data_IF_212364049863
#
_entry.id   IF_212364049863
#
_cell.length_a   1.000
_cell.length_b   1.000
_cell.length_c   1.000
_cell.angle_alpha   90.00
_cell.angle_beta   90.00
_cell.angle_gamma   90.00
#
_symmetry.space_group_name_H-M   'P 1'
#
loop_
_entity.id
_entity.type
_entity.pdbx_description
1 polymer ?
#
# COMPACT_ATOMS: atom_id res chain seq x y z
N UNK A 1 8.75 -44.29 49.65
CA UNK A 1 7.90 -45.01 48.40
C UNK A 1 6.81 -43.82 49.01
N UNK A 2 5.96 -43.96 49.54
CA UNK A 2 4.99 -43.21 50.65
C UNK A 2 4.79 -41.82 49.74
N UNK A 3 6.05 -41.15 50.48
CA UNK A 3 6.50 -39.44 49.54
C UNK A 3 5.88 -38.92 48.72
N UNK A 4 6.75 -40.17 47.77
CA UNK A 4 6.09 -40.17 46.62
C UNK A 4 5.06 -40.53 45.73
N UNK A 5 4.03 -40.95 46.39
CA UNK A 5 3.22 -41.28 46.39
C UNK A 5 1.74 -40.08 46.41
N UNK A 6 2.05 -39.72 47.55
CA UNK A 6 1.57 -38.93 48.45
C UNK A 6 1.62 -37.36 47.18
N UNK A 7 3.24 -37.43 46.77
CA UNK A 7 3.11 -35.89 45.91
C UNK A 7 2.75 -35.70 44.89
N UNK A 8 2.64 -37.17 44.05
CA UNK A 8 1.86 -37.05 42.70
C UNK A 8 0.61 -37.18 42.99
N UNK A 9 -0.12 -37.84 43.58
CA UNK A 9 -1.64 -37.32 44.21
C UNK A 9 -1.87 -36.05 44.87
N UNK A 10 -1.09 -35.14 45.52
CA UNK A 10 -1.41 -33.83 45.68
C UNK A 10 -1.23 -33.21 44.03
N UNK A 11 -0.87 -33.81 44.03
CA UNK A 11 -0.40 -32.44 42.07
C UNK A 11 -1.58 -32.74 41.31
N UNK A 12 -1.88 -34.52 41.22
CA UNK A 12 -3.10 -34.79 40.76
C UNK A 12 -4.50 -33.90 40.93
N UNK A 13 -4.66 -33.78 42.52
CA UNK A 13 -5.98 -33.46 42.87
C UNK A 13 -5.41 -31.73 42.76
N UNK A 14 -4.63 -31.14 42.75
CA UNK A 14 -4.52 -29.64 42.57
C UNK A 14 -4.77 -29.31 40.72
N UNK A 15 -4.21 -30.44 40.29
CA UNK A 15 -4.41 -30.57 38.15
C UNK A 15 -5.96 -30.46 38.16
N UNK A 16 -6.86 -31.47 39.01
CA UNK A 16 -7.95 -31.51 38.50
C UNK A 16 -8.65 -30.08 38.93
N UNK A 17 -8.68 -29.88 40.21
CA UNK A 17 -9.07 -29.02 40.95
C UNK A 17 -9.15 -27.37 40.16
N UNK A 18 -7.77 -27.07 39.31
CA UNK A 18 -7.43 -25.89 38.81
C UNK A 18 -8.26 -26.11 37.21
N UNK A 19 -8.20 -27.39 36.42
CA UNK A 19 -8.70 -27.74 35.37
C UNK A 19 -10.18 -27.64 35.65
N UNK A 20 -10.68 -27.91 36.41
CA UNK A 20 -12.59 -27.91 36.72
C UNK A 20 -12.58 -26.25 37.18
N UNK A 21 -11.87 -25.55 37.39
CA UNK A 21 -11.94 -23.89 37.92
C UNK A 21 -11.84 -23.39 36.44
N UNK A 22 -10.95 -23.31 36.02
CA UNK A 22 -10.55 -22.76 34.41
C UNK A 22 -11.55 -23.63 33.32
N UNK A 23 -12.18 -24.55 33.16
CA UNK A 23 -13.37 -24.93 32.58
C UNK A 23 -14.35 -23.92 33.27
N UNK A 24 -15.11 -23.96 34.49
CA UNK A 24 -15.83 -23.64 34.73
C UNK A 24 -15.62 -21.68 34.41
N UNK A 25 -14.54 -21.33 34.60
CA UNK A 25 -14.32 -19.64 34.59
C UNK A 25 -14.39 -19.81 32.96
N UNK A 26 -13.88 -20.38 32.06
CA UNK A 26 -13.67 -20.25 30.19
C UNK A 26 -15.72 -20.48 30.28
N UNK A 27 -16.40 -21.18 31.15
CA UNK A 27 -17.99 -21.17 30.43
C UNK A 27 -18.73 -19.57 30.69
N UNK A 28 -18.50 -19.58 32.11
CA UNK A 28 -19.30 -18.05 32.61
C UNK A 28 -18.56 -17.08 31.98
N UNK A 29 -17.23 -16.71 31.65
CA UNK A 29 -16.81 -15.40 30.91
C UNK A 29 -16.53 -16.07 29.56
N UNK A 30 -17.32 -16.54 28.85
CA UNK A 30 -17.27 -16.66 27.53
C UNK A 30 -18.28 -15.75 26.72
N UNK A 31 -17.48 -14.88 26.04
CA UNK A 31 -18.13 -13.55 25.33
C UNK A 31 -18.65 -14.43 24.42
N UNK A 32 -20.14 -13.84 24.64
CA UNK A 32 -21.26 -14.85 22.88
C UNK A 32 -21.06 -13.42 22.12
N UNK A 33 -20.36 -13.71 20.79
CA UNK A 33 -19.93 -12.98 19.84
C UNK A 33 -21.47 -13.42 19.25
N UNK A 34 -21.52 -11.43 18.46
CA UNK A 34 -22.93 -11.57 17.73
C UNK A 34 -23.04 -12.41 16.60
N UNK A 35 -23.95 -13.34 16.06
CA UNK A 35 -23.56 -13.69 14.58
C UNK A 35 -23.37 -12.72 13.84
N UNK A 36 -23.49 -11.37 13.46
CA UNK A 36 -23.33 -11.20 12.44
C UNK A 36 -22.10 -10.51 12.47
N UNK A 37 -20.87 -10.78 13.21
CA UNK A 37 -19.84 -10.12 13.60
C UNK A 37 -19.20 -11.51 13.05
N UNK A 38 -19.50 -12.81 13.05
CA UNK A 38 -19.46 -14.05 12.67
C UNK A 38 -19.47 -13.82 11.25
N UNK A 39 -20.43 -13.40 10.70
CA UNK A 39 -20.64 -13.62 9.29
C UNK A 39 -20.06 -12.55 8.56
N UNK A 40 -19.65 -11.18 9.02
CA UNK A 40 -18.72 -10.19 9.03
C UNK A 40 -16.98 -10.29 8.61
N UNK A 41 -17.22 -11.13 9.63
CA UNK A 41 -15.84 -11.72 9.57
C UNK A 41 -15.16 -12.91 8.71
N UNK A 42 -16.16 -13.79 8.42
CA UNK A 42 -16.24 -15.07 7.29
C UNK A 42 -15.82 -14.04 5.85
N UNK A 43 -16.50 -13.20 5.79
CA UNK A 43 -16.24 -12.88 4.17
C UNK A 43 -15.14 -11.76 4.54
N UNK A 44 -14.60 -11.29 4.96
CA UNK A 44 -13.08 -10.70 4.93
C UNK A 44 -11.71 -11.58 4.94
N UNK A 45 -10.77 -11.35 4.07
CA UNK A 45 -9.75 -12.23 3.48
C UNK A 45 -8.69 -12.70 4.61
N UNK A 46 -9.09 -12.24 5.73
CA UNK A 46 -8.21 -12.69 7.14
C UNK A 46 -6.74 -12.27 6.80
N UNK A 47 -6.26 -11.49 5.90
CA UNK A 47 -4.98 -10.82 5.67
C UNK A 47 -4.57 -10.02 6.63
N UNK A 48 -5.14 -9.42 7.61
CA UNK A 48 -4.59 -8.63 8.81
C UNK A 48 -3.71 -7.82 8.57
N UNK A 49 -3.54 -7.37 7.06
CA UNK A 49 -2.89 -6.59 6.93
C UNK A 49 -2.91 -4.72 7.16
N UNK A 50 -3.47 -4.66 7.88
CA UNK A 50 -4.29 -3.20 8.58
C UNK A 50 -4.24 -1.84 7.52
N UNK A 51 -4.61 -2.29 6.31
CA UNK A 51 -4.79 -1.37 5.15
C UNK A 51 -6.21 -0.46 5.45
N UNK A 52 -6.82 -1.30 5.74
CA UNK A 52 -8.30 -0.32 6.07
C UNK A 52 -7.76 0.45 7.38
N UNK A 53 -6.84 0.41 7.82
CA UNK A 53 -6.73 1.80 9.36
C UNK A 53 -7.27 1.05 10.70
N UNK A 54 -7.97 -0.21 10.41
CA UNK A 54 -7.73 -1.42 11.64
C UNK A 54 -6.54 -2.30 11.85
N UNK A 55 -6.69 -2.78 13.13
CA UNK A 55 -5.24 -3.54 13.57
C UNK A 55 -5.12 -4.78 12.86
N UNK A 56 -6.34 -5.35 12.61
CA UNK A 56 -6.74 -7.03 11.61
C UNK A 56 -8.19 -6.75 10.86
N UNK A 57 -8.47 -7.73 10.49
CA UNK A 57 -10.11 -8.15 10.15
C UNK A 57 -11.40 -8.19 11.36
N UNK A 58 -10.17 -8.77 12.37
CA UNK A 58 -11.22 -9.32 13.41
C UNK A 58 -11.59 -7.73 14.10
N UNK A 59 -10.85 -6.60 13.96
CA UNK A 59 -10.96 -5.12 14.69
C UNK A 59 -11.62 -4.60 13.39
N UNK A 60 -11.55 -4.88 12.42
CA UNK A 60 -12.40 -4.09 11.22
C UNK A 60 -13.84 -4.98 11.37
N UNK A 61 -14.06 -5.94 11.22
CA UNK A 61 -15.67 -6.83 11.81
C UNK A 61 -16.07 -5.96 12.95
N UNK A 62 -15.66 -6.32 14.23
CA UNK A 62 -16.26 -5.40 15.22
C UNK A 62 -16.71 -4.42 15.19
N UNK A 63 -16.12 -3.50 14.38
CA UNK A 63 -15.89 -2.41 13.90
C UNK A 63 -17.16 -1.98 13.18
N UNK A 64 -17.74 -2.70 12.24
CA UNK A 64 -18.76 -2.54 11.29
C UNK A 64 -20.27 -3.05 12.34
N UNK A 65 -19.91 -4.52 12.91
CA UNK A 65 -21.13 -5.33 13.56
C UNK A 65 -21.27 -4.08 14.62
N UNK A 66 -20.47 -3.33 15.35
CA UNK A 66 -21.00 -2.11 16.40
C UNK A 66 -21.39 -0.91 15.70
N UNK A 67 -21.32 -0.64 14.42
CA UNK A 67 -21.54 0.48 13.93
C UNK A 67 -22.92 0.30 13.15
N UNK A 68 -23.45 -1.14 12.98
CA UNK A 68 -24.55 -1.52 12.36
C UNK A 68 -25.56 -1.65 13.68
N UNK A 69 -25.30 -2.11 15.01
CA UNK A 69 -26.07 -2.40 15.89
C UNK A 69 -26.55 -1.20 16.18
N UNK A 70 -25.45 0.00 16.54
CA UNK A 70 -25.76 1.69 17.31
C UNK A 70 -26.66 2.17 16.18
N UNK A 71 -27.08 1.75 15.09
CA UNK A 71 -27.75 2.35 14.07
C UNK A 71 -26.63 3.41 13.52
N UNK A 72 -25.61 3.77 13.28
CA UNK A 72 -24.93 4.87 13.18
C UNK A 72 -24.27 3.74 12.12
N UNK A 73 -23.91 3.96 10.92
CA UNK A 73 -23.17 3.78 9.21
C UNK A 73 -22.03 4.61 9.14
N UNK A 74 -21.67 5.21 10.45
CA UNK A 74 -20.31 5.69 10.40
C UNK A 74 -18.76 4.89 9.92
N UNK A 75 -19.03 3.98 10.12
CA UNK A 75 -17.93 2.62 9.19
C UNK A 75 -18.62 2.01 7.94
N UNK A 76 -17.81 2.43 7.41
CA UNK A 76 -17.73 2.16 5.54
C UNK A 76 -17.19 0.70 5.22
N UNK A 77 -18.20 -0.05 4.23
CA UNK A 77 -18.48 -1.41 3.95
C UNK A 77 -16.89 -1.50 2.90
N UNK A 78 -16.29 -0.23 2.16
CA UNK A 78 -15.55 -0.12 1.64
C UNK A 78 -14.27 -0.37 1.99
N UNK A 79 -13.47 0.07 2.63
CA UNK A 79 -12.75 0.38 3.56
C UNK A 79 -11.42 -0.87 2.73
N UNK A 80 -11.93 -2.15 3.01
CA UNK A 80 -11.27 -3.86 2.76
C UNK A 80 -10.29 -3.32 1.54
N UNK A 81 -9.24 -2.88 1.28
CA UNK A 81 -8.89 -2.83 -0.34
C UNK A 81 -8.26 -4.34 -0.91
N UNK A 82 -8.08 -5.00 0.03
CA UNK A 82 -7.29 -6.09 -0.25
C UNK A 82 -9.06 -7.02 -0.81
N UNK A 83 -10.10 -7.03 0.09
CA UNK A 83 -11.44 -7.83 -0.37
C UNK A 83 -11.92 -7.09 -1.90
N UNK A 84 -11.40 -5.59 -2.57
CA UNK A 84 -12.06 -5.37 -3.75
C UNK A 84 -13.26 -5.02 -3.12
N UNK A 85 -14.23 -4.93 -4.33
CA UNK A 85 -15.34 -4.76 -4.63
C UNK A 85 -16.30 -5.84 -4.20
N UNK A 86 -15.70 -7.09 -4.60
CA UNK A 86 -16.65 -7.86 -4.13
C UNK A 86 -16.83 -8.12 -2.61
N UNK A 87 -16.30 -8.01 -1.74
CA UNK A 87 -16.33 -7.96 -0.64
C UNK A 87 -17.09 -6.83 0.26
N UNK A 88 -16.73 -5.74 -0.32
CA UNK A 88 -17.54 -4.91 -0.23
C UNK A 88 -18.69 -4.61 -0.33
N UNK A 89 -19.16 -5.35 -1.52
CA UNK A 89 -20.24 -5.71 -2.03
C UNK A 89 -21.01 -7.11 -1.19
N UNK A 90 -20.64 -7.89 -0.56
CA UNK A 90 -21.05 -8.88 0.35
C UNK A 90 -21.14 -8.20 2.33
N UNK A 91 -20.23 -7.25 1.77
CA UNK A 91 -20.45 -6.53 3.54
C UNK A 91 -21.53 -5.53 3.52
N UNK A 92 -21.80 -5.12 2.60
CA UNK A 92 -23.07 -3.97 2.40
C UNK A 92 -24.41 -4.91 2.35
N UNK A 93 -24.38 -6.10 1.74
CA UNK A 93 -25.74 -6.72 1.73
C UNK A 93 -26.12 -7.74 2.96
N UNK A 94 -24.72 -8.06 4.00
CA UNK A 94 -24.95 -8.30 5.35
C UNK A 94 -25.46 -7.01 6.06
N UNK A 95 -24.84 -5.90 6.15
CA UNK A 95 -25.52 -4.66 6.64
C UNK A 95 -26.73 -3.74 5.99
N UNK A 96 -27.46 -4.94 4.85
CA UNK A 96 -28.08 -3.85 4.38
C UNK A 96 -28.20 -2.59 4.05
N UNK A 97 -26.68 -2.14 3.30
CA UNK A 97 -26.88 -1.06 2.65
C UNK A 97 -25.90 -1.23 1.18
N UNK A 98 -26.01 -0.03 0.76
CA UNK A 98 -25.77 -0.53 -0.80
C UNK A 98 -23.77 -0.05 -0.87
N UNK A 99 -23.63 -1.32 -1.55
CA UNK A 99 -22.20 -1.54 -1.68
C UNK A 99 -22.02 0.43 -3.11
N UNK A 100 -20.68 0.95 -1.88
CA UNK A 100 -20.55 1.88 -3.30
C UNK A 100 -19.72 1.08 -4.27
N UNK A 101 -19.18 2.30 -5.51
CA UNK A 101 -19.05 1.87 -6.46
C UNK A 101 -17.49 1.82 -6.29
N UNK A 102 -16.68 0.81 -6.00
CA UNK A 102 -15.08 0.63 -5.36
C UNK A 102 -14.56 0.25 -6.45
N UNK A 103 -13.80 1.28 -7.57
CA UNK A 103 -12.58 1.24 -8.24
C UNK A 103 -11.44 0.55 -7.34
N UNK A 104 -11.07 -1.29 -8.74
CA UNK A 104 -9.21 -1.30 -7.48
C UNK A 104 -8.59 -0.45 -7.99
N UNK A 105 -7.76 -0.26 -6.89
CA UNK A 105 -6.48 1.04 -7.04
C UNK A 105 -5.09 -0.40 -7.42
N UNK A 106 -4.08 0.52 -7.68
CA UNK A 106 -2.72 -0.50 -7.38
C UNK A 106 -1.85 0.56 -6.91
N UNK A 107 -0.95 0.48 -6.19
CA UNK A 107 0.93 0.83 -6.20
C UNK A 107 1.03 1.17 -6.81
N UNK A 108 1.75 2.58 -7.47
CA UNK A 108 2.45 2.87 -8.17
C UNK A 108 4.38 3.88 -7.14
N UNK A 109 4.86 3.66 -8.23
CA UNK A 109 6.27 4.20 -8.13
C UNK A 109 6.81 5.71 -8.47
N UNK A 110 6.51 7.01 -7.88
CA UNK A 110 6.99 7.82 -8.99
C UNK A 110 8.39 8.25 -8.79
N UNK A 111 9.03 7.23 -9.78
CA UNK A 111 10.42 7.56 -9.80
C UNK A 111 11.22 6.28 -11.16
N UNK A 112 11.49 6.82 -11.79
CA UNK A 112 12.66 5.99 -12.77
C UNK A 112 13.69 6.13 -12.40
N UNK A 113 14.59 6.62 -11.69
CA UNK A 113 15.84 6.26 -11.19
C UNK A 113 17.10 5.47 -11.62
N UNK A 114 17.04 5.10 -12.35
CA UNK A 114 17.53 3.97 -12.63
C UNK A 114 18.97 4.28 -13.15
N UNK A 115 19.80 3.33 -12.73
CA UNK A 115 21.49 3.86 -12.94
C UNK A 115 21.66 4.45 -14.41
N UNK A 116 20.96 3.89 -15.61
CA UNK A 116 20.98 4.77 -16.55
C UNK A 116 20.13 6.06 -16.75
N UNK A 117 19.74 6.72 -16.08
CA UNK A 117 18.83 7.61 -15.77
C UNK A 117 19.67 8.61 -14.15
N UNK A 118 19.78 8.02 -13.33
CA UNK A 118 20.76 8.43 -12.02
C UNK A 118 21.82 8.37 -11.89
N UNK A 119 22.94 9.39 -11.90
CA UNK A 119 24.14 8.79 -11.14
C UNK A 119 24.23 8.63 -9.65
N UNK A 120 24.73 7.64 -9.43
CA UNK A 120 25.06 7.34 -8.12
C UNK A 120 26.09 8.39 -7.14
N UNK A 121 25.43 8.34 -5.98
CA UNK A 121 26.34 9.59 -5.10
C UNK A 121 27.32 9.55 -4.15
N UNK A 122 26.75 8.11 -3.39
CA UNK A 122 27.24 7.71 -2.48
C UNK A 122 26.85 5.88 -2.77
N UNK A 123 28.04 4.66 -2.30
CA UNK A 123 27.95 3.75 -2.03
C UNK A 123 28.07 3.21 -0.66
N UNK A 124 26.99 2.77 -0.24
CA UNK A 124 26.86 2.41 0.97
C UNK A 124 27.10 0.74 1.48
N UNK A 125 27.69 1.02 2.42
CA UNK A 125 28.21 -0.26 2.91
C UNK A 125 27.10 -1.44 3.36
N UNK A 126 27.40 -2.58 3.13
CA UNK A 126 26.10 -3.95 3.77
C UNK A 126 25.91 -3.80 5.12
N UNK A 127 26.46 -2.70 5.45
CA UNK A 127 25.27 -2.62 7.17
C UNK A 127 24.52 -1.46 7.05
N UNK A 128 23.85 -0.73 5.71
CA UNK A 128 23.18 0.14 5.64
C UNK A 128 22.10 -1.02 4.41
N UNK A 129 20.93 -1.54 5.20
CA UNK A 129 20.31 -1.99 4.89
C UNK A 129 18.59 -1.61 4.47
N UNK A 130 18.26 -0.47 4.95
CA UNK A 130 17.09 0.31 5.33
C UNK A 130 16.89 1.70 4.34
N UNK A 131 16.31 1.87 3.37
CA UNK A 131 15.90 3.52 2.94
C UNK A 131 15.76 4.50 3.90
N UNK A 132 15.07 4.31 5.11
CA UNK A 132 15.02 4.70 6.20
C UNK A 132 16.23 5.36 7.05
N UNK A 133 17.07 4.39 6.99
CA UNK A 133 18.66 4.43 7.71
C UNK A 133 19.08 5.42 6.77
N UNK A 134 19.17 4.77 5.19
CA UNK A 134 19.93 5.60 4.56
C UNK A 134 19.60 7.08 4.20
N UNK A 135 18.39 7.24 4.42
CA UNK A 135 17.92 9.05 4.55
C UNK A 135 18.02 9.49 5.55
N UNK A 136 18.57 8.98 6.55
CA UNK A 136 18.93 9.86 8.11
C UNK A 136 20.47 10.09 8.03
N UNK A 137 21.23 9.62 7.07
CA UNK A 137 22.52 9.33 6.89
C UNK A 137 22.81 10.44 6.10
N UNK A 138 22.31 10.22 4.79
CA UNK A 138 23.19 11.27 3.53
C UNK A 138 22.00 11.61 2.85
N UNK A 139 21.07 11.30 2.85
CA UNK A 139 19.58 11.16 2.05
C UNK A 139 19.32 10.52 0.92
N UNK A 140 20.10 9.31 0.71
CA UNK A 140 20.25 8.31 -0.48
C UNK A 140 21.48 8.38 -0.90
N UNK A 141 21.26 7.08 -1.78
CA UNK A 141 22.50 7.01 -2.87
C UNK A 141 22.54 7.35 -4.01
N UNK A 142 21.79 7.87 -4.50
CA UNK A 142 21.87 8.78 -5.76
C UNK A 142 21.85 10.26 -5.81
N UNK A 143 22.23 11.14 -6.51
CA UNK A 143 22.44 13.03 -6.63
C UNK A 143 20.82 13.44 -6.27
N UNK A 144 19.77 12.32 -6.90
CA UNK A 144 18.85 12.68 -6.73
C UNK A 144 17.60 12.75 -5.68
N UNK A 145 18.06 13.54 -4.60
CA UNK A 145 17.72 13.68 -2.89
C UNK A 145 16.42 13.09 -2.95
N UNK A 146 15.20 13.34 -3.81
CA UNK A 146 13.80 12.94 -4.23
C UNK A 146 13.80 11.51 -4.65
N UNK A 147 14.67 10.53 -5.12
CA UNK A 147 14.45 9.85 -5.82
C UNK A 147 14.45 8.06 -5.08
N UNK A 148 14.29 7.15 -5.57
CA UNK A 148 14.32 6.00 -4.77
C UNK A 148 15.38 5.34 -4.06
N UNK A 149 15.58 5.25 -2.81
CA UNK A 149 17.24 4.85 -2.48
C UNK A 149 17.20 3.50 -2.84
N UNK A 150 16.50 2.61 -2.72
CA UNK A 150 16.73 1.32 -3.63
C UNK A 150 16.84 0.27 -2.42
N UNK A 151 16.77 0.19 -0.80
CA UNK A 151 16.99 -0.83 -0.19
C UNK A 151 15.98 -1.81 0.34
N UNK A 152 15.34 -1.18 -0.43
CA UNK A 152 14.07 -2.26 -0.08
C UNK A 152 12.43 -2.40 1.13
N UNK A 153 12.64 -0.99 1.96
CA UNK A 153 11.47 -0.93 2.83
C UNK A 153 10.42 -1.17 2.62
N UNK A 154 10.03 -1.21 1.52
CA UNK A 154 8.59 -0.97 0.91
C UNK A 154 8.55 -2.60 0.53
N UNK A 155 9.80 -3.55 -0.09
CA UNK A 155 9.59 -4.80 -0.18
C UNK A 155 9.13 -5.75 0.75
N UNK A 156 10.03 -5.20 2.34
CA UNK A 156 10.06 -6.25 3.39
C UNK A 156 8.73 -5.88 4.25
N UNK A 157 7.76 -4.92 3.82
CA UNK A 157 6.39 -5.08 4.36
C UNK A 157 5.09 -5.27 3.59
N UNK A 158 5.98 -5.69 1.70
CA UNK A 158 4.06 -6.08 1.40
C UNK A 158 4.53 -7.59 1.30
N UNK A 159 3.18 -8.13 2.09
CA UNK A 159 2.60 -9.64 2.52
C UNK A 159 2.30 -10.38 1.37
N UNK A 160 2.44 -9.54 -0.09
CA UNK A 160 1.81 -10.07 -1.19
C UNK A 160 2.84 -10.55 -2.30
N UNK A 161 3.64 -10.22 -1.71
CA UNK A 161 5.49 -10.04 -2.58
C UNK A 161 5.07 -9.34 -4.10
N UNK A 162 3.83 -8.06 -4.33
CA UNK A 162 3.68 -7.63 -5.25
C UNK A 162 4.72 -6.57 -5.95
N UNK A 163 5.78 -6.39 -4.93
CA UNK A 163 7.02 -5.06 -5.15
C UNK A 163 7.94 -5.82 -5.15
N UNK A 164 9.18 -4.96 -5.87
CA UNK A 164 9.99 -5.84 -5.68
C UNK A 164 11.39 -4.55 -6.38
N UNK A 165 12.92 -4.66 -5.57
CA UNK A 165 13.52 -3.70 -6.23
C UNK A 165 14.23 -4.05 -7.47
N UNK A 166 14.23 -3.50 -8.87
CA UNK A 166 14.76 -3.47 -9.53
C UNK A 166 15.22 -2.17 -10.54
N UNK A 167 17.16 -2.91 -10.55
CA UNK A 167 17.90 -1.79 -11.19
C UNK A 167 17.92 -0.53 -9.67
N UNK A 168 17.93 -0.94 -8.75
CA UNK A 168 17.80 0.04 -7.60
C UNK A 168 16.84 1.28 -7.41
N UNK A 169 15.73 0.65 -8.27
CA UNK A 169 14.11 1.11 -8.07
C UNK A 169 13.23 0.71 -7.81
N UNK A 170 12.28 0.78 -6.67
CA UNK A 170 11.32 0.01 -6.21
C UNK A 170 9.91 -0.23 -7.70
N UNK A 171 9.52 -1.61 -8.02
CA UNK A 171 8.78 -1.92 -9.21
C UNK A 171 7.66 -2.24 -8.57
N UNK A 172 6.63 -2.00 -8.74
CA UNK A 172 5.46 -2.67 -8.53
C UNK A 172 4.86 -3.50 -9.57
N UNK A 173 4.43 -4.83 -9.39
CA UNK A 173 3.59 -5.51 -10.24
C UNK A 173 1.83 -5.67 -9.92
N UNK A 174 1.46 -4.87 -10.33
CA UNK A 174 -0.11 -4.74 -10.85
C UNK A 174 -1.59 -5.93 -10.57
N UNK A 175 -0.96 -6.94 -11.06
CA UNK A 175 -1.42 -7.90 -11.52
C UNK A 175 -2.07 -8.97 -9.87
N UNK A 176 -0.91 -8.76 -8.90
CA UNK A 176 -0.84 -9.05 -7.40
C UNK A 176 -0.99 -8.51 -6.65
N UNK A 177 -0.53 -6.93 -6.96
CA UNK A 177 -1.12 -5.98 -5.69
C UNK A 177 -2.70 -6.06 -5.66
N UNK A 178 -2.62 -5.95 -3.70
CA UNK A 178 -3.98 -5.77 -3.47
C UNK A 178 -3.98 -4.04 -2.82
N UNK A 179 -3.23 -3.07 -3.39
CA UNK A 179 -3.81 -2.01 -3.07
C UNK A 179 -3.52 -1.69 -1.22
N UNK A 180 -3.18 -2.37 -0.54
CA UNK A 180 -3.25 -2.38 0.88
C UNK A 180 -2.39 -1.12 1.91
N UNK A 181 -1.60 -0.41 0.43
CA UNK A 181 -1.02 0.78 1.12
C UNK A 181 0.24 0.48 2.33
N UNK A 182 0.32 -0.43 2.78
CA UNK A 182 1.56 -0.51 3.51
C UNK A 182 2.94 -0.48 3.07
N UNK A 183 3.28 -0.62 1.87
CA UNK A 183 4.42 0.02 1.09
C UNK A 183 4.53 1.60 1.05
N UNK A 184 3.09 2.25 0.73
CA UNK A 184 3.45 3.96 0.94
C UNK A 184 4.01 4.42 2.11
N UNK A 185 3.14 3.59 3.59
CA UNK A 185 3.63 3.94 4.84
C UNK A 185 5.18 3.41 5.06
N UNK A 186 6.03 2.53 4.54
CA UNK A 186 7.40 2.51 4.80
C UNK A 186 7.63 3.25 3.91
N UNK A 187 7.84 4.24 3.13
CA UNK A 187 8.23 4.52 1.98
C UNK A 187 8.85 6.03 2.79
N UNK A 188 9.89 5.98 2.98
CA UNK A 188 10.77 7.36 3.55
C UNK A 188 10.69 8.84 2.62
N UNK A 189 10.86 8.41 1.62
CA UNK A 189 10.84 9.41 -0.04
C UNK A 189 9.17 9.47 -0.60
N UNK A 190 8.45 9.15 0.27
CA UNK A 190 6.80 9.16 0.12
C UNK A 190 6.98 9.30 -1.32
N UNK A 191 7.31 8.20 -2.39
CA UNK A 191 7.28 7.89 -3.31
C UNK A 191 6.18 6.86 -3.84
N UNK A 192 5.67 6.65 -3.41
CA UNK A 192 4.56 5.17 -3.09
C UNK A 192 3.09 5.96 -3.44
N UNK A 193 2.20 5.81 -4.61
CA UNK A 193 0.98 6.17 -4.43
C UNK A 193 -0.41 4.90 -4.56
N UNK A 194 -1.54 5.54 -4.60
CA UNK A 194 -2.72 4.74 -5.29
C UNK A 194 -3.04 5.69 -6.40
N UNK A 195 -3.35 4.22 -7.56
CA UNK A 195 -3.86 4.80 -8.73
C UNK A 195 -4.83 3.50 -9.28
N UNK A 196 -6.28 4.12 -9.78
CA UNK A 196 -7.32 3.58 -10.24
C UNK A 196 -6.38 2.37 -11.19
N UNK A 197 -6.88 0.96 -11.68
CA UNK A 197 -6.25 0.28 -12.23
C UNK A 197 -6.17 0.48 -13.80
N UNK A 198 -7.21 1.07 -14.30
CA UNK A 198 -7.82 1.88 -15.44
C UNK A 198 -7.29 2.78 -15.50
N UNK A 199 -6.32 3.34 -15.29
CA UNK A 199 -5.68 4.54 -15.69
C UNK A 199 -4.22 4.00 -15.57
N UNK A 200 -3.68 3.74 -17.29
CA UNK A 200 -2.98 3.52 -17.61
C UNK A 200 -1.44 4.50 -17.67
N UNK A 201 -1.85 5.73 -17.43
CA UNK A 201 -0.91 6.88 -17.57
C UNK A 201 -0.03 7.19 -16.30
N UNK A 202 1.14 7.08 -16.08
CA UNK A 202 2.08 7.29 -14.66
C UNK A 202 2.86 8.20 -14.95
N UNK A 203 3.03 9.43 -14.06
CA UNK A 203 4.47 10.27 -13.90
C UNK A 203 5.67 9.60 -12.63
N UNK A 204 6.46 9.12 -13.41
CA UNK A 204 7.64 8.50 -12.75
C UNK A 204 8.73 8.96 -12.66
N UNK A 205 8.32 10.68 -11.70
CA UNK A 205 8.95 11.47 -11.23
C UNK A 205 8.65 12.02 -9.68
N UNK A 206 9.35 12.44 -8.78
CA UNK A 206 9.39 13.10 -7.73
C UNK A 206 9.69 14.58 -7.46
N UNK A 207 11.07 14.37 -8.51
CA UNK A 207 11.86 15.62 -8.21
C UNK A 207 11.31 17.22 -8.10
N UNK A 208 11.89 17.58 -7.50
CA UNK A 208 11.04 18.77 -7.32
C UNK A 208 11.83 20.35 -7.35
N UNK A 209 13.25 19.99 -7.68
CA UNK A 209 14.24 21.01 -8.35
C UNK A 209 14.23 21.53 -9.86
N UNK A 210 13.89 22.28 -10.03
CA UNK A 210 13.69 23.33 -11.66
C UNK A 210 14.75 23.16 -12.27
N UNK A 211 14.08 22.94 -13.70
CA UNK A 211 14.71 23.08 -14.78
C UNK A 211 16.22 22.40 -14.66
N UNK A 212 17.11 23.24 -14.82
CA UNK A 212 18.71 22.73 -14.92
C UNK A 212 18.92 21.70 -13.82
N UNK A 213 18.82 21.83 -12.80
CA UNK A 213 19.05 20.92 -11.38
C UNK A 213 18.38 19.71 -11.41
N UNK A 214 17.55 19.41 -12.04
CA UNK A 214 16.58 18.24 -12.33
C UNK A 214 17.65 17.63 -12.86
N UNK A 215 17.81 18.22 -14.62
CA UNK A 215 18.35 17.69 -15.58
C UNK A 215 19.97 17.27 -15.20
N UNK A 216 20.81 17.95 -14.23
CA UNK A 216 22.20 17.44 -13.65
C UNK A 216 21.86 16.38 -12.71
N UNK A 217 20.81 15.81 -11.86
CA UNK A 217 20.93 14.66 -11.02
C UNK A 217 20.22 13.28 -11.85
N UNK A 218 19.22 13.86 -12.45
CA UNK A 218 18.29 12.68 -13.41
C UNK A 218 18.33 13.20 -14.86
N UNK A 219 18.65 12.15 -15.57
CA UNK A 219 18.41 12.33 -17.04
C UNK A 219 16.48 12.28 -17.55
N UNK A 220 15.64 11.72 -16.93
CA UNK A 220 14.12 11.02 -16.98
C UNK A 220 13.65 12.32 -16.05
N UNK A 221 14.24 13.26 -15.39
CA UNK A 221 13.98 14.36 -14.01
C UNK A 221 12.54 14.58 -14.87
N UNK A 222 11.65 15.12 -14.31
CA UNK A 222 10.58 16.13 -14.47
C UNK A 222 11.01 17.48 -14.59
N UNK A 223 11.13 18.50 -15.59
CA UNK A 223 12.17 19.74 -15.89
C UNK A 223 10.40 20.92 -15.45
N UNK A 224 9.48 20.80 -15.02
CA UNK A 224 8.66 21.33 -15.00
C UNK A 224 8.04 22.60 -16.29
N UNK A 225 8.15 21.69 -17.07
CA UNK A 225 8.19 22.30 -18.65
C UNK A 225 7.09 22.51 -19.38
N UNK A 226 6.22 22.20 -18.16
CA UNK A 226 4.19 22.29 -18.93
C UNK A 226 3.57 22.00 -20.26
N UNK A 227 4.68 21.21 -20.95
CA UNK A 227 4.17 20.63 -21.88
C UNK A 227 3.18 19.63 -21.87
N UNK A 228 3.05 18.54 -21.17
CA UNK A 228 2.15 17.56 -20.59
C UNK A 228 0.40 18.18 -20.42
N UNK A 229 0.60 19.62 -19.69
CA UNK A 229 -0.78 20.14 -19.19
C UNK A 229 -1.30 21.00 -20.36
N UNK A 230 -0.37 21.46 -21.29
CA UNK A 230 -0.81 22.11 -22.33
C UNK A 230 -1.17 21.35 -23.90
N UNK A 231 -1.02 19.87 -23.31
CA UNK A 231 -1.27 19.00 -24.06
C UNK A 231 -2.66 18.16 -23.73
N UNK A 232 -2.54 18.10 -22.44
CA UNK A 232 -4.20 17.32 -21.72
C UNK A 232 -5.29 18.01 -22.04
N UNK A 233 -6.64 17.92 -23.41
CA UNK A 233 -7.66 18.58 -23.29
C UNK A 233 -8.83 18.17 -22.29
N UNK A 234 -8.24 17.35 -21.38
CA UNK A 234 -9.35 16.95 -20.24
C UNK A 234 -9.04 17.29 -18.68
N UNK A 235 -7.99 18.62 -18.93
CA UNK A 235 -7.44 19.33 -18.25
C UNK A 235 -7.19 18.71 -16.35
N UNK A 236 -6.64 17.06 -16.96
CA UNK A 236 -6.05 16.09 -15.91
C UNK A 236 -4.37 16.08 -15.26
N UNK A 237 -3.85 16.74 -15.55
CA UNK A 237 -2.27 16.72 -15.65
C UNK A 237 -2.08 18.33 -15.77
N UNK A 238 -1.17 18.04 -13.99
CA UNK A 238 -1.13 20.31 -13.67
C UNK A 238 0.28 19.81 -12.88
N UNK A 239 1.30 20.89 -13.51
CA UNK A 239 2.82 21.06 -13.10
C UNK A 239 2.30 22.07 -11.66
N UNK A 240 2.02 22.31 -10.54
CA UNK A 240 2.14 22.97 -9.36
C UNK A 240 3.44 23.78 -9.18
N UNK A 241 3.50 25.04 -9.03
CA UNK A 241 4.86 25.74 -8.28
C UNK A 241 4.84 24.99 -6.60
N UNK A 242 4.60 24.79 -6.37
CA UNK A 242 5.12 24.14 -4.75
C UNK A 242 5.11 22.43 -5.23
N UNK A 243 4.87 21.80 -6.18
CA UNK A 243 5.42 20.50 -6.85
C UNK A 243 6.93 20.47 -7.90
N UNK A 244 6.70 21.71 -8.76
CA UNK A 244 7.42 21.57 -9.61
C UNK A 244 7.87 20.02 -10.67
N UNK A 245 6.38 19.28 -10.59
CA UNK A 245 6.44 17.85 -10.98
C UNK A 245 5.25 17.62 -11.52
N UNK A 246 4.99 17.19 -12.36
CA UNK A 246 3.57 16.82 -13.16
C UNK A 246 3.02 15.78 -12.25
N UNK A 247 1.29 16.56 -11.60
CA UNK A 247 0.91 15.26 -11.17
C UNK A 247 -0.69 15.21 -11.85
N UNK A 248 -1.31 14.20 -11.45
CA UNK A 248 -2.51 13.68 -12.79
C UNK A 248 -3.36 13.49 -11.64
N UNK A 249 -4.60 14.32 -11.99
CA UNK A 249 -5.61 14.05 -11.30
C UNK A 249 -6.48 12.50 -12.50
N UNK A 250 -6.57 11.96 -11.27
CA UNK A 250 -6.78 10.09 -12.17
C UNK A 250 -8.83 10.39 -12.01
N UNK A 251 -9.49 11.01 -11.48
CA UNK A 251 -11.06 11.30 -11.40
C UNK A 251 -11.43 11.80 -12.85
N UNK A 252 -9.89 12.90 -13.66
CA UNK A 252 -10.20 13.63 -14.45
C UNK A 252 -9.59 12.77 -15.97
N UNK A 253 -8.66 11.65 -15.42
CA UNK A 253 -7.79 11.35 -17.00
C UNK A 253 -8.43 9.98 -17.46
N UNK A 254 -8.91 10.63 -18.30
CA UNK A 254 -9.15 9.03 -19.48
C UNK A 254 -8.39 8.24 -19.96
N UNK A 255 -7.11 8.40 -19.72
CA UNK A 255 -5.81 7.22 -20.49
C UNK A 255 -5.20 7.60 -22.02
N UNK A 256 -5.32 8.41 -22.15
CA UNK A 256 -5.14 8.77 -23.70
C UNK A 256 -3.46 8.43 -24.12
N UNK A 257 -2.45 8.79 -22.98
CA UNK A 257 -1.24 8.68 -23.32
C UNK A 257 -0.82 9.74 -24.08
N UNK A 258 -1.33 10.92 -24.64
CA UNK A 258 -0.68 12.00 -24.85
C UNK A 258 0.06 12.97 -24.51
N UNK A 259 0.08 12.97 -23.32
CA UNK A 259 1.21 13.57 -22.67
C UNK A 259 2.29 13.14 -22.33
N UNK A 260 2.23 11.28 -21.78
CA UNK A 260 3.48 10.59 -22.07
C UNK A 260 4.32 10.76 -23.25
N UNK A 261 3.35 11.11 -24.64
CA UNK A 261 4.04 10.85 -26.18
C UNK A 261 4.92 12.32 -26.41
N UNK A 262 4.32 13.41 -25.60
CA UNK A 262 5.22 14.90 -25.69
C UNK A 262 6.00 14.98 -24.81
N UNK A 263 5.88 14.38 -23.72
CA UNK A 263 6.89 14.42 -22.14
C UNK A 263 8.30 14.38 -23.18
N UNK A 264 9.44 15.34 -23.32
CA UNK A 264 10.64 15.65 -23.63
C UNK A 264 11.71 14.79 -22.72
N UNK A 265 11.27 14.92 -21.27
CA UNK A 265 12.04 13.64 -20.61
C UNK A 265 11.82 12.44 -20.48
N UNK A 266 10.66 12.10 -20.58
CA UNK A 266 9.95 10.77 -20.59
C UNK A 266 10.25 10.50 -19.61
N UNK A 267 9.49 10.92 -18.84
CA UNK A 267 9.32 11.20 -17.47
C UNK A 267 7.78 10.55 -16.89
N UNK A 268 6.69 10.65 -18.26
CA UNK A 268 5.62 10.13 -17.88
C UNK A 268 5.89 8.98 -18.87
N UNK A 269 5.02 8.11 -18.13
CA UNK A 269 4.55 6.68 -19.01
C UNK A 269 3.07 6.51 -19.09
N UNK A 270 3.21 5.56 -19.99
CA UNK A 270 2.00 4.59 -20.44
C UNK A 270 2.02 3.98 -19.94
N UNK A 271 1.58 3.05 -19.63
CA UNK A 271 1.33 1.28 -19.25
C UNK A 271 0.81 0.08 -20.33
N UNK A 272 -0.17 0.83 -20.79
CA UNK A 272 -0.56 0.59 -21.98
C UNK A 272 0.15 0.24 -23.33
N UNK A 273 0.94 1.42 -23.65
CA UNK A 273 1.69 1.12 -24.63
C UNK A 273 3.01 0.68 -24.21
N UNK A 274 3.24 0.39 -23.08
CA UNK A 274 4.79 -0.59 -22.80
C UNK A 274 3.87 -2.36 -23.13
N UNK A 275 2.89 -2.41 -22.72
CA UNK A 275 2.21 -3.62 -22.68
C UNK A 275 2.30 -4.58 -24.70
N UNK A 276 2.03 -3.60 -25.13
CA UNK A 276 1.78 -3.75 -26.53
C UNK A 276 2.74 -3.40 -27.48
N UNK A 277 3.94 -3.07 -26.91
CA UNK A 277 5.40 -3.33 -27.41
C UNK A 277 6.00 -3.99 -27.01
N UNK A 278 6.08 -5.09 -25.88
CA UNK A 278 6.63 -6.02 -25.05
C UNK A 278 5.61 -7.66 -25.88
N UNK A 279 4.72 -7.48 -26.44
CA UNK A 279 4.12 -8.29 -27.13
C UNK A 279 4.34 -8.43 -28.34
N UNK A 280 4.86 -7.37 -29.24
CA UNK A 280 4.84 -7.59 -30.29
C UNK A 280 6.61 -7.66 -30.36
#
# INVERSE_FOLDING_TARGET
>A
MSAIISAIALVLVVGLVAGILLSFASKVFAVQEDQLYLDLRAELPGANCGGCGYAGCDDYAHALCNSHLAGDDSVSCTKCAVGGPDVAAKLASLMGAEAGDVEKQVSVVACNGRPENASPLYLYSDKVSSCKAAKSLYGGSKLCTYGCIGLGDCVSVCAFDAIRVIDGVATVDSTVCTSCGMCIKACPQNLISLKPISAPVIVKCSNRDAGKAAMAVCKTACIACHMCERTCRHDAIHVTKESNVAVIDYSKCIGCGACAEKCPKKCIHDMALKAKKESA
#
